data_IF_557880256451
#
_entry.id   IF_557880256451
#
_cell.length_a   1.000
_cell.length_b   1.000
_cell.length_c   1.000
_cell.angle_alpha   90.00
_cell.angle_beta   90.00
_cell.angle_gamma   90.00
#
_symmetry.space_group_name_H-M   'P 1'
#
loop_
_entity.id
_entity.type
_entity.pdbx_description
1 polymer ?
#
# COMPACT_ATOMS: atom_id res chain seq x y z
N UNK A 1 -13.11 18.22 4.40
CA UNK A 1 -12.25 18.67 4.75
C UNK A 1 -12.38 17.21 5.90
N UNK A 2 -11.79 15.85 6.09
CA UNK A 2 -11.38 15.10 6.45
C UNK A 2 -10.49 15.25 7.92
N UNK A 3 -11.62 14.72 9.06
CA UNK A 3 -11.26 15.04 10.24
C UNK A 3 -9.73 13.77 10.55
N UNK A 4 -8.98 14.31 10.50
CA UNK A 4 -7.67 13.37 10.48
C UNK A 4 -6.62 14.91 11.42
N UNK A 5 -7.47 15.57 11.81
CA UNK A 5 -7.23 16.46 12.82
C UNK A 5 -6.33 16.21 14.39
N UNK A 6 -6.59 15.39 14.53
CA UNK A 6 -5.50 14.68 15.38
C UNK A 6 -3.96 14.08 15.18
N UNK A 7 -3.69 14.38 14.43
CA UNK A 7 -2.47 13.58 13.58
C UNK A 7 -1.83 15.03 13.40
N UNK A 8 -1.89 15.91 13.22
CA UNK A 8 -1.70 17.46 13.07
C UNK A 8 -1.99 18.85 14.06
N UNK A 9 -1.17 18.33 14.93
CA UNK A 9 -1.21 20.02 15.71
C UNK A 9 -0.41 20.69 15.18
N UNK A 10 -0.53 22.27 14.53
CA UNK A 10 0.31 22.95 13.73
C UNK A 10 1.38 23.65 15.31
N UNK A 11 2.93 23.08 14.95
CA UNK A 11 3.72 24.03 16.07
C UNK A 11 4.46 22.94 17.35
N UNK A 12 3.50 21.80 17.34
CA UNK A 12 4.43 20.47 17.64
C UNK A 12 6.01 20.34 16.83
N UNK A 13 7.13 20.61 18.01
CA UNK A 13 7.91 20.40 17.92
C UNK A 13 7.97 18.37 17.26
N UNK A 14 8.74 18.51 16.16
CA UNK A 14 8.95 16.65 15.81
C UNK A 14 9.60 16.24 16.86
N UNK A 15 9.06 15.08 17.87
CA UNK A 15 9.73 14.58 18.58
C UNK A 15 10.94 13.46 18.08
N UNK A 16 12.15 13.33 17.95
CA UNK A 16 12.67 12.11 17.54
C UNK A 16 12.41 10.84 17.32
N UNK A 17 12.10 10.72 18.72
CA UNK A 17 11.55 9.37 19.38
C UNK A 17 10.14 9.07 18.55
N UNK A 18 9.55 9.75 18.09
CA UNK A 18 8.34 9.46 17.19
C UNK A 18 8.78 8.82 16.35
N UNK A 19 9.42 9.34 15.43
CA UNK A 19 9.79 8.95 14.02
C UNK A 19 10.58 7.27 13.76
N UNK A 20 11.18 6.92 15.23
CA UNK A 20 11.66 5.38 14.95
C UNK A 20 10.72 4.82 15.69
N UNK A 21 9.65 4.85 16.38
CA UNK A 21 8.30 4.32 16.78
C UNK A 21 7.72 3.57 15.63
N UNK A 22 7.24 4.07 14.74
CA UNK A 22 6.62 3.23 13.52
C UNK A 22 7.56 2.63 12.81
N UNK A 23 8.80 2.84 12.69
CA UNK A 23 9.88 2.10 12.02
C UNK A 23 10.29 0.99 12.76
N UNK A 24 10.60 1.09 14.08
CA UNK A 24 10.88 -0.21 14.66
C UNK A 24 9.33 -0.88 15.08
N UNK A 25 8.12 -0.29 15.16
CA UNK A 25 6.49 -1.33 14.80
C UNK A 25 6.98 -2.16 14.45
N UNK A 26 7.09 -1.31 12.71
CA UNK A 26 6.52 -2.20 11.39
C UNK A 26 7.68 -3.04 11.29
N UNK A 27 9.19 -2.65 11.14
CA UNK A 27 10.28 -4.05 11.44
C UNK A 27 9.97 -5.26 12.38
N UNK A 28 9.34 -4.79 14.06
CA UNK A 28 9.23 -6.01 14.43
C UNK A 28 8.08 -6.70 14.09
N UNK A 29 7.02 -6.22 13.37
CA UNK A 29 5.45 -7.17 12.92
C UNK A 29 6.17 -7.94 11.73
N UNK A 30 7.06 -7.17 10.51
CA UNK A 30 8.23 -7.89 9.65
C UNK A 30 8.68 -9.00 9.83
N UNK A 31 9.70 -9.17 11.29
CA UNK A 31 10.19 -9.94 11.26
C UNK A 31 9.45 -10.98 12.21
N UNK A 32 8.62 -10.97 12.90
CA UNK A 32 7.61 -11.84 13.39
C UNK A 32 6.67 -12.56 12.31
N UNK A 33 6.34 -11.59 11.24
CA UNK A 33 5.63 -12.32 10.23
C UNK A 33 6.52 -13.62 9.84
N UNK A 34 7.86 -13.25 9.29
CA UNK A 34 8.89 -13.93 8.79
C UNK A 34 8.81 -14.98 9.50
N UNK A 35 9.25 -15.36 10.55
CA UNK A 35 9.10 -15.94 11.78
C UNK A 35 8.15 -17.22 11.74
N UNK A 36 6.50 -16.18 11.48
CA UNK A 36 5.78 -17.23 11.10
C UNK A 36 5.95 -18.15 9.80
N UNK A 37 6.39 -17.54 8.61
CA UNK A 37 6.40 -17.75 7.71
C UNK A 37 7.52 -19.22 8.02
N UNK A 38 8.78 -19.16 8.68
CA UNK A 38 9.92 -19.68 8.87
C UNK A 38 8.93 -21.46 9.51
N UNK A 39 8.13 -21.25 10.96
CA UNK A 39 7.75 -21.99 11.52
C UNK A 39 6.69 -22.67 10.79
N UNK A 40 6.15 -22.06 9.57
CA UNK A 40 5.14 -23.19 8.69
C UNK A 40 6.14 -23.81 7.75
N UNK A 41 7.53 -23.14 7.26
CA UNK A 41 8.06 -23.91 6.44
C UNK A 41 8.37 -24.82 6.96
N UNK A 42 9.16 -25.41 8.61
CA UNK A 42 8.96 -26.48 9.19
C UNK A 42 7.75 -27.44 9.70
N UNK A 43 6.63 -26.95 9.79
CA UNK A 43 5.41 -27.81 9.77
C UNK A 43 5.34 -28.23 8.00
N UNK A 44 5.74 -27.85 6.98
CA UNK A 44 5.23 -28.44 5.81
C UNK A 44 6.38 -29.25 5.52
N UNK A 45 8.24 -29.25 6.41
CA UNK A 45 9.18 -30.30 6.06
C UNK A 45 8.14 -31.92 7.19
N UNK A 46 7.49 -31.56 8.31
CA UNK A 46 7.12 -32.27 8.90
C UNK A 46 6.19 -33.60 7.97
N UNK A 47 5.17 -32.71 7.14
CA UNK A 47 3.66 -33.25 6.16
C UNK A 47 5.16 -33.82 5.36
N UNK A 48 6.22 -33.98 4.74
CA UNK A 48 6.72 -34.77 3.95
C UNK A 48 7.09 -35.98 4.65
N UNK A 49 8.01 -35.39 5.63
CA UNK A 49 8.04 -36.99 6.37
C UNK A 49 6.86 -37.77 6.82
N UNK A 50 6.13 -37.67 7.30
CA UNK A 50 4.73 -38.31 7.44
C UNK A 50 4.63 -38.95 5.96
N UNK A 51 4.02 -38.28 5.04
CA UNK A 51 3.35 -38.57 3.89
C UNK A 51 4.67 -39.83 3.32
N UNK A 52 5.82 -39.66 3.31
CA UNK A 52 6.87 -40.35 3.50
C UNK A 52 6.62 -42.16 4.16
N UNK A 53 5.91 -41.75 5.54
CA UNK A 53 5.86 -43.07 6.19
C UNK A 53 4.52 -43.18 5.62
N UNK A 54 3.46 -43.14 4.77
CA UNK A 54 2.58 -43.34 4.91
C UNK A 54 1.62 -42.62 5.93
N UNK A 55 1.47 -42.01 6.60
CA UNK A 55 0.67 -40.89 7.67
C UNK A 55 -0.13 -40.52 6.96
N UNK A 56 -0.92 -39.82 6.98
CA UNK A 56 -2.16 -38.77 6.73
C UNK A 56 -1.61 -37.12 7.56
N UNK A 57 -1.43 -36.66 6.78
CA UNK A 57 -0.66 -35.20 6.82
C UNK A 57 -1.31 -34.18 6.38
N UNK A 58 -3.10 -33.96 5.60
CA UNK A 58 -3.64 -33.41 5.32
C UNK A 58 -3.81 -32.50 6.74
N UNK A 59 -4.18 -32.25 7.87
CA UNK A 59 -4.20 -31.55 8.83
C UNK A 59 -3.25 -30.27 9.24
N UNK A 60 -2.29 -31.25 8.81
CA UNK A 60 -0.54 -29.98 9.21
C UNK A 60 -0.67 -29.75 7.74
N UNK A 61 -0.80 -30.09 6.48
CA UNK A 61 -0.85 -28.67 5.00
C UNK A 61 -1.59 -27.90 5.36
N UNK A 62 -2.94 -27.79 5.84
CA UNK A 62 -3.42 -26.97 6.00
C UNK A 62 -3.07 -25.91 7.02
N UNK A 63 -3.09 -26.59 8.28
CA UNK A 63 -2.46 -25.56 9.61
C UNK A 63 -0.88 -24.57 8.44
N UNK A 64 -0.16 -25.52 8.03
CA UNK A 64 1.30 -24.90 7.65
C UNK A 64 0.96 -23.39 6.07
N UNK A 65 -0.43 -24.03 5.26
CA UNK A 65 -0.44 -22.85 4.71
C UNK A 65 -1.22 -21.91 5.32
N UNK A 66 -2.21 -21.93 6.66
CA UNK A 66 -2.96 -20.79 6.97
C UNK A 66 -1.66 -19.76 7.88
N UNK A 67 -0.83 -20.83 8.42
CA UNK A 67 0.47 -19.81 9.16
C UNK A 67 1.14 -19.11 8.15
N UNK A 68 1.75 -19.79 6.65
CA UNK A 68 2.53 -19.15 5.93
C UNK A 68 1.90 -18.44 5.66
N UNK A 69 0.20 -18.37 4.78
CA UNK A 69 0.07 -16.97 4.44
C UNK A 69 -0.46 -16.10 5.12
N UNK A 70 -0.83 -15.95 7.18
CA UNK A 70 -1.08 -15.12 7.72
C UNK A 70 0.38 -14.66 8.04
N UNK A 71 1.48 -15.16 8.21
CA UNK A 71 2.25 -14.49 8.42
C UNK A 71 3.41 -13.87 7.54
N UNK A 72 3.13 -14.00 6.17
CA UNK A 72 3.04 -13.44 4.87
C UNK A 72 2.32 -12.00 5.19
N UNK A 73 1.17 -12.01 5.45
CA UNK A 73 0.31 -10.87 6.19
C UNK A 73 0.57 -10.04 7.41
N UNK A 74 0.94 -10.63 8.11
CA UNK A 74 1.71 -9.85 9.13
C UNK A 74 2.75 -9.03 8.51
N UNK A 75 3.72 -9.63 7.56
CA UNK A 75 4.82 -8.59 7.15
C UNK A 75 4.44 -7.40 6.15
N UNK A 76 3.34 -8.10 5.28
CA UNK A 76 2.61 -6.49 5.21
C UNK A 76 2.05 -5.30 5.66
N UNK A 77 1.56 -6.14 7.20
CA UNK A 77 1.33 -4.79 7.79
C UNK A 77 2.38 -4.37 8.54
N UNK A 78 3.19 -4.95 8.58
CA UNK A 78 4.60 -4.44 9.30
C UNK A 78 5.19 -3.47 8.17
N UNK A 79 5.52 -3.52 6.31
CA UNK A 79 5.17 -2.87 5.64
C UNK A 79 4.53 -1.32 5.87
N UNK A 80 3.28 -1.36 5.62
CA UNK A 80 2.33 -0.41 5.92
C UNK A 80 2.22 0.66 6.93
N UNK A 81 2.95 -0.16 8.12
CA UNK A 81 3.27 0.68 9.10
C UNK A 81 4.08 1.61 8.95
N UNK A 82 5.16 0.95 8.59
CA UNK A 82 6.71 1.74 8.03
C UNK A 82 6.41 2.84 7.31
N UNK A 83 5.17 2.60 5.94
CA UNK A 83 4.61 3.46 4.79
C UNK A 83 4.04 4.73 5.86
N UNK A 84 3.34 4.27 6.56
CA UNK A 84 2.06 5.16 7.47
C UNK A 84 3.06 6.54 8.42
N UNK A 85 4.39 6.01 8.83
CA UNK A 85 5.60 6.32 9.33
C UNK A 85 6.14 7.81 8.90
N UNK A 86 6.20 7.08 7.45
CA UNK A 86 7.12 8.02 6.28
C UNK A 86 5.74 9.21 5.87
N UNK A 87 4.08 8.46 5.28
CA UNK A 87 3.71 9.73 5.36
C UNK A 87 3.57 10.58 6.48
N UNK A 88 2.93 10.02 7.71
CA UNK A 88 3.41 11.09 8.55
C UNK A 88 4.77 11.81 8.92
N UNK A 89 4.99 11.84 8.47
CA UNK A 89 6.81 12.76 8.35
C UNK A 89 7.02 13.33 7.12
N UNK A 90 6.49 13.31 6.32
CA UNK A 90 6.29 14.11 5.14
C UNK A 90 5.39 15.20 5.58
N UNK A 91 3.92 14.76 5.99
CA UNK A 91 3.03 15.70 6.27
C UNK A 91 3.74 16.48 7.39
N UNK A 92 4.22 16.50 8.41
CA UNK A 92 5.07 17.01 9.20
C UNK A 92 5.96 18.29 8.80
N UNK A 93 6.69 17.72 7.75
CA UNK A 93 7.84 18.59 7.30
C UNK A 93 7.12 19.36 6.49
N UNK A 94 6.42 19.52 5.65
CA UNK A 94 5.28 20.24 4.76
C UNK A 94 4.82 21.31 5.49
N UNK A 95 4.39 20.58 6.58
CA UNK A 95 3.91 22.14 7.44
C UNK A 95 4.70 22.61 8.33
N UNK A 96 5.91 22.19 8.90
CA UNK A 96 7.17 23.27 9.44
C UNK A 96 7.84 24.21 8.50
N UNK A 97 7.84 23.48 7.19
CA UNK A 97 8.24 24.49 6.16
C UNK A 97 7.22 25.84 6.07
N UNK A 98 5.55 25.34 5.80
CA UNK A 98 4.78 26.59 5.92
C UNK A 98 5.06 27.19 7.13
N UNK A 99 5.09 26.78 7.77
CA UNK A 99 5.21 27.84 9.29
C UNK A 99 6.36 28.95 9.24
N UNK A 100 7.55 28.19 8.89
CA UNK A 100 8.71 28.77 8.25
C UNK A 100 8.96 29.96 7.47
N UNK A 101 8.20 29.82 6.43
CA UNK A 101 8.49 30.02 4.92
C UNK A 101 8.00 31.50 4.89
N UNK A 102 7.06 32.52 5.95
CA UNK A 102 6.80 34.11 6.14
C UNK A 102 7.78 34.74 7.08
N UNK A 103 8.78 34.19 7.66
CA UNK A 103 9.64 34.62 8.66
C UNK A 103 11.10 34.39 7.59
N UNK A 104 11.22 33.68 6.76
CA UNK A 104 11.98 33.52 5.74
C UNK A 104 11.90 34.68 5.04
N UNK A 105 10.29 34.77 4.36
CA UNK A 105 10.20 36.10 3.22
C UNK A 105 10.08 37.74 3.78
N UNK A 106 9.86 37.73 4.92
CA UNK A 106 10.32 38.91 5.82
C UNK A 106 11.55 38.92 5.85
N UNK A 107 12.69 38.15 6.40
CA UNK A 107 14.16 37.87 6.07
C UNK A 107 14.72 38.16 4.77
N UNK A 108 14.48 38.06 3.49
CA UNK A 108 14.40 38.07 2.36
C UNK A 108 14.31 40.14 1.77
N UNK A 109 13.30 40.76 2.39
CA UNK A 109 13.30 41.98 1.81
C UNK A 109 12.12 42.15 1.24
N UNK A 110 10.99 41.29 1.48
CA UNK A 110 9.70 40.91 0.49
C UNK A 110 10.05 40.97 -1.02
N UNK A 111 10.41 40.09 -1.40
CA UNK A 111 10.77 39.61 -3.21
C UNK A 111 9.29 41.35 -3.64
N UNK A 112 9.12 42.16 -4.37
CA UNK A 112 8.26 42.87 -4.87
C UNK A 112 7.83 42.07 -5.91
N UNK A 113 6.37 41.74 -6.24
CA UNK A 113 5.70 41.44 -7.46
C UNK A 113 5.96 42.05 -8.56
N UNK A 114 6.89 41.28 -9.15
CA UNK A 114 7.10 41.19 -10.62
C UNK A 114 6.04 41.15 -11.74
N UNK A 115 5.03 41.57 -11.79
CA UNK A 115 3.75 41.75 -12.52
C UNK A 115 3.80 41.66 -13.58
N UNK A 116 4.90 40.62 -13.87
CA UNK A 116 5.11 40.09 -15.32
C UNK A 116 4.21 38.74 -15.45
N UNK A 117 3.02 38.74 -16.66
CA UNK A 117 2.53 37.85 -17.18
C UNK A 117 2.48 36.71 -16.99
N UNK A 118 2.41 35.77 -15.90
CA UNK A 118 3.32 34.34 -16.17
C UNK A 118 2.61 33.59 -17.27
N UNK A 119 3.42 33.16 -17.84
CA UNK A 119 2.25 32.25 -19.00
C UNK A 119 1.82 30.90 -18.86
N UNK A 120 0.72 30.66 -18.44
CA UNK A 120 -0.03 29.35 -18.68
C UNK A 120 0.55 28.31 -19.23
N UNK A 121 1.35 27.74 -19.51
CA UNK A 121 2.02 26.38 -20.63
C UNK A 121 2.46 25.26 -20.09
N UNK A 122 3.38 24.57 -20.86
CA UNK A 122 4.08 23.16 -20.67
C UNK A 122 5.26 23.12 -20.77
N UNK A 123 6.13 23.00 -19.80
CA UNK A 123 7.24 22.77 -19.82
C UNK A 123 8.49 21.73 -19.97
N UNK A 124 8.78 21.33 -20.71
CA UNK A 124 9.31 19.81 -21.24
C UNK A 124 10.69 19.97 -20.00
N UNK A 125 10.85 18.81 -19.07
CA UNK A 125 11.90 18.63 -17.93
C UNK A 125 12.21 17.35 -18.06
N UNK A 126 13.43 17.19 -17.79
CA UNK A 126 14.17 15.52 -17.79
C UNK A 126 13.41 14.63 -16.94
N UNK A 127 12.47 15.33 -15.70
CA UNK A 127 11.36 14.45 -15.47
C UNK A 127 10.36 14.01 -16.16
N UNK A 128 10.02 14.67 -17.14
CA UNK A 128 9.00 14.90 -18.08
C UNK A 128 8.15 16.19 -17.68
N UNK A 129 6.90 16.09 -18.76
CA UNK A 129 6.65 17.49 -18.84
C UNK A 129 5.69 17.68 -17.24
N UNK A 130 6.24 19.18 -17.56
CA UNK A 130 5.61 20.18 -16.35
C UNK A 130 4.51 20.91 -17.28
N UNK A 131 3.18 21.00 -15.96
CA UNK A 131 2.55 22.50 -16.35
C UNK A 131 2.97 23.51 -15.82
N UNK A 132 2.47 24.91 -15.72
CA UNK A 132 2.90 26.07 -15.21
C UNK A 132 1.46 26.69 -14.73
N UNK A 133 1.63 26.59 -13.75
CA UNK A 133 0.23 27.40 -13.35
C UNK A 133 0.36 28.63 -12.09
N UNK A 134 -0.87 29.43 -12.12
CA UNK A 134 -0.59 30.23 -10.92
C UNK A 134 -1.09 30.38 -9.34
N UNK A 135 -2.08 28.85 -9.62
CA UNK A 135 -2.26 28.70 -8.46
C UNK A 135 -2.44 27.30 -8.19
N UNK A 136 -2.20 26.39 -6.85
CA UNK A 136 -2.06 24.88 -6.50
C UNK A 136 -2.83 24.46 -7.43
N UNK A 137 -2.43 22.91 -7.75
CA UNK A 137 -3.47 21.96 -8.66
C UNK A 137 -4.63 21.54 -7.92
N UNK A 138 -5.64 21.22 -8.51
CA UNK A 138 -6.96 20.90 -7.30
C UNK A 138 -6.39 19.50 -6.87
N UNK A 139 -7.07 18.55 -6.00
CA UNK A 139 -6.59 17.61 -5.83
C UNK A 139 -7.77 16.41 -6.67
N UNK A 140 -7.16 15.33 -7.50
CA UNK A 140 -7.79 14.53 -8.48
C UNK A 140 -8.85 13.49 -7.39
N UNK A 141 -9.65 13.38 -8.28
CA UNK A 141 -10.47 12.22 -7.32
C UNK A 141 -9.87 11.13 -7.18
N UNK A 142 -8.80 10.60 -7.52
CA UNK A 142 -8.29 9.32 -7.34
C UNK A 142 -7.54 9.77 -6.24
N UNK A 143 -6.70 10.79 -5.30
CA UNK A 143 -5.97 10.94 -4.64
C UNK A 143 -7.30 11.28 -3.48
N UNK A 144 -8.30 11.90 -3.43
CA UNK A 144 -9.13 12.09 -2.23
C UNK A 144 -9.92 10.40 -2.38
N UNK A 145 -9.82 9.48 -3.36
CA UNK A 145 -10.22 7.71 -2.99
C UNK A 145 -9.04 7.42 -1.99
N UNK A 146 -7.80 8.01 -2.49
CA UNK A 146 -6.62 7.01 -1.44
C UNK A 146 -6.90 7.74 -0.35
N UNK A 147 -7.27 8.90 0.02
CA UNK A 147 -6.98 9.18 1.38
C UNK A 147 -8.14 8.89 2.17
N UNK A 148 -9.32 8.27 1.45
CA UNK A 148 -10.14 7.45 2.33
C UNK A 148 -10.28 5.95 2.37
N UNK A 149 -9.48 5.58 1.49
CA UNK A 149 -9.88 4.10 1.55
C UNK A 149 -8.34 3.40 1.89
N UNK A 150 -7.37 4.31 2.06
CA UNK A 150 -6.14 2.94 2.79
C UNK A 150 -6.28 2.73 4.03
N UNK A 151 -6.52 3.08 4.89
CA UNK A 151 -7.13 2.65 6.20
C UNK A 151 -8.17 1.77 6.64
N UNK A 152 -9.50 2.12 5.98
CA UNK A 152 -10.36 0.74 6.06
C UNK A 152 -9.86 -0.44 5.32
N UNK A 153 -9.40 -0.48 3.89
CA UNK A 153 -8.75 -1.41 3.51
C UNK A 153 -7.55 -2.26 4.59
N UNK A 154 -6.67 -1.98 5.28
CA UNK A 154 -5.71 -2.10 5.82
C UNK A 154 -6.22 -2.46 7.46
N UNK A 155 -7.56 -2.07 7.79
CA UNK A 155 -8.11 -2.93 8.86
C UNK A 155 -8.70 -4.16 8.38
N UNK A 156 -9.74 -4.22 7.24
CA UNK A 156 -10.40 -4.78 6.73
C UNK A 156 -9.39 -6.07 6.42
N UNK A 157 -8.36 -5.72 5.81
CA UNK A 157 -7.52 -7.00 4.89
C UNK A 157 -6.87 -7.36 6.45
N UNK A 158 -6.62 -6.74 7.23
CA UNK A 158 -5.70 -7.58 8.89
C UNK A 158 -7.09 -8.43 9.31
N UNK A 159 -7.99 -7.42 9.72
CA UNK A 159 -9.35 -8.66 9.96
C UNK A 159 -9.83 -10.01 8.79
N UNK A 160 -9.80 -9.72 8.00
CA UNK A 160 -9.75 -10.84 6.98
C UNK A 160 -8.66 -11.91 6.98
N UNK A 161 -7.21 -11.40 7.46
CA UNK A 161 -6.03 -12.70 7.79
C UNK A 161 -6.36 -13.08 9.26
N UNK A 162 -7.37 -12.51 9.67
CA UNK A 162 -7.33 -13.27 11.71
C UNK A 162 -8.62 -13.95 11.17
N UNK A 163 -9.29 -13.48 10.48
CA UNK A 163 -10.73 -14.79 10.10
C UNK A 163 -10.38 -15.81 9.26
N UNK A 164 -9.80 -15.89 8.49
CA UNK A 164 -9.41 -16.54 7.95
C UNK A 164 -8.38 -17.69 8.46
N UNK A 165 -7.07 -17.31 9.21
CA UNK A 165 -6.52 -18.09 10.00
C UNK A 165 -7.06 -18.93 10.90
N UNK A 166 -8.15 -18.38 11.50
CA UNK A 166 -9.29 -19.60 12.67
C UNK A 166 -10.04 -20.63 11.43
N UNK A 167 -10.57 -19.59 10.71
CA UNK A 167 -11.46 -20.94 9.58
C UNK A 167 -10.12 -21.76 9.30
N UNK A 168 -9.22 -21.76 8.77
CA UNK A 168 -7.78 -22.36 8.69
C UNK A 168 -7.31 -23.60 9.73
N UNK A 169 -7.32 -22.91 10.87
CA UNK A 169 -7.36 -23.78 12.09
C UNK A 169 -8.46 -24.79 12.35
N UNK A 170 -9.75 -24.11 11.93
CA UNK A 170 -10.93 -25.49 12.20
C UNK A 170 -10.75 -26.32 10.83
N UNK A 171 -10.26 -26.15 9.60
CA UNK A 171 -10.23 -26.97 8.53
C UNK A 171 -9.18 -28.06 8.73
N UNK A 172 -8.07 -27.25 9.89
CA UNK A 172 -6.92 -28.24 10.05
C UNK A 172 -7.57 -29.64 11.19
N UNK A 173 -8.42 -29.37 12.47
CA UNK A 173 -8.86 -29.91 12.54
C UNK A 173 -10.54 -30.88 12.13
N UNK A 174 -10.86 -30.78 11.47
CA UNK A 174 -11.55 -31.56 10.49
C UNK A 174 -11.43 -32.90 9.87
N UNK A 175 -11.85 -33.95 9.96
CA UNK A 175 -11.54 -35.40 9.79
C UNK A 175 -11.22 -35.50 8.21
N UNK A 176 -9.99 -35.77 8.07
CA UNK A 176 -9.18 -35.47 6.59
C UNK A 176 -9.97 -36.33 5.48
N UNK A 177 -9.81 -35.44 4.40
CA UNK A 177 -10.87 -35.80 3.08
C UNK A 177 -12.44 -35.39 3.74
N UNK A 178 -12.79 -35.70 4.42
CA UNK A 178 -14.53 -34.93 4.80
C UNK A 178 -14.81 -33.49 3.83
N UNK A 179 -16.19 -34.03 4.37
CA UNK A 179 -16.65 -32.37 2.65
C UNK A 179 -16.20 -31.25 3.99
N UNK A 180 -16.38 -30.82 5.41
CA UNK A 180 -16.48 -30.41 5.87
C UNK A 180 -15.14 -29.49 6.07
N UNK A 181 -13.64 -30.75 5.64
CA UNK A 181 -12.45 -30.50 5.63
C UNK A 181 -12.54 -29.61 4.62
N UNK A 182 -13.00 -29.80 3.39
CA UNK A 182 -12.63 -29.46 1.96
C UNK A 182 -13.27 -27.88 2.15
N UNK A 183 -14.52 -27.77 2.68
CA UNK A 183 -15.46 -26.73 2.77
C UNK A 183 -14.40 -25.29 3.33
N UNK A 184 -14.39 -25.89 4.75
CA UNK A 184 -12.81 -25.15 5.42
C UNK A 184 -11.82 -24.72 4.91
N UNK A 185 -11.55 -25.78 4.30
CA UNK A 185 -10.20 -25.34 3.04
C UNK A 185 -10.51 -24.09 2.14
N UNK A 186 -11.85 -24.08 1.58
CA UNK A 186 -12.32 -22.97 0.75
C UNK A 186 -12.70 -22.21 1.47
N UNK A 187 -13.03 -21.74 2.30
CA UNK A 187 -13.58 -20.39 2.71
C UNK A 187 -11.92 -19.68 3.51
N UNK A 188 -11.30 -20.64 4.33
CA UNK A 188 -9.98 -20.40 4.65
C UNK A 188 -9.15 -19.40 3.83
N UNK A 189 -8.79 -20.54 1.94
CA UNK A 189 -8.14 -19.98 1.66
C UNK A 189 -8.63 -18.74 0.86
N UNK A 190 -9.61 -18.45 0.52
CA UNK A 190 -10.52 -17.27 -0.38
C UNK A 190 -10.35 -16.19 0.94
N UNK A 191 -10.73 -16.49 2.37
CA UNK A 191 -10.45 -15.45 3.15
C UNK A 191 -9.07 -14.93 3.35
N UNK A 192 -8.29 -15.76 3.79
CA UNK A 192 -7.14 -15.21 3.50
C UNK A 192 -6.28 -14.33 2.72
N UNK A 193 -6.81 -14.66 1.03
CA UNK A 193 -6.42 -14.24 0.11
C UNK A 193 -7.58 -13.21 -0.52
N UNK A 194 -8.23 -12.70 0.50
CA UNK A 194 -9.03 -11.14 0.51
C UNK A 194 -8.06 -10.15 1.00
N UNK A 195 -7.92 -10.97 2.41
CA UNK A 195 -6.68 -10.33 3.44
C UNK A 195 -5.37 -10.02 2.73
N UNK A 196 -5.35 -10.77 2.44
CA UNK A 196 -3.80 -10.34 1.33
C UNK A 196 -4.14 -8.78 -0.01
N UNK A 197 -4.81 -9.32 -0.39
CA UNK A 197 -5.61 -8.58 -1.56
C UNK A 197 -5.96 -7.09 -0.79
N UNK A 198 -6.35 -6.90 -0.42
CA UNK A 198 -6.85 -5.96 0.51
C UNK A 198 -5.80 -5.49 1.26
N UNK A 199 -5.48 -5.49 2.00
CA UNK A 199 -3.66 -5.01 2.46
C UNK A 199 -2.88 -4.19 1.49
N UNK A 200 -2.75 -5.45 0.30
CA UNK A 200 -1.89 -4.67 -0.68
C UNK A 200 -2.53 -3.29 -1.50
N UNK A 201 -3.96 -3.52 -1.60
CA UNK A 201 -4.40 -2.14 -1.92
C UNK A 201 -4.43 -0.89 -1.16
N UNK A 202 -4.40 -1.41 0.24
CA UNK A 202 -4.28 -0.37 1.04
C UNK A 202 -2.68 0.17 1.26
N UNK A 203 -1.93 -0.37 1.07
CA UNK A 203 -0.86 0.22 0.86
C UNK A 203 -0.44 0.56 -0.40
N UNK A 204 -1.30 0.37 -1.68
CA UNK A 204 -0.78 1.00 -2.72
C UNK A 204 -1.91 2.27 -2.49
N UNK A 205 -3.06 2.63 -2.29
CA UNK A 205 -3.76 3.51 -1.69
C UNK A 205 -2.73 4.26 -0.76
N UNK A 206 -1.66 3.88 0.21
CA UNK A 206 -1.01 4.90 1.11
C UNK A 206 0.06 5.37 0.10
N UNK A 207 0.80 4.61 -0.74
CA UNK A 207 1.06 5.16 -1.72
C UNK A 207 0.74 6.49 -2.95
N UNK A 208 -0.28 6.22 -3.02
CA UNK A 208 -1.42 7.09 -4.20
C UNK A 208 -1.73 8.43 -2.87
N UNK A 209 -1.46 8.30 -1.48
CA UNK A 209 -1.59 9.59 -0.71
C UNK A 209 -0.26 9.98 -0.74
N UNK A 210 1.45 9.31 -0.54
CA UNK A 210 1.79 10.48 -0.98
C UNK A 210 2.51 10.75 -1.89
N UNK A 211 2.17 10.22 -2.98
CA UNK A 211 2.08 10.86 -4.25
C UNK A 211 1.32 11.95 -4.64
N UNK A 212 0.31 12.38 -4.08
CA UNK A 212 -0.68 13.65 -3.88
C UNK A 212 0.14 14.20 -2.63
N UNK A 213 0.55 14.02 -1.52
CA UNK A 213 1.05 14.85 -0.71
C UNK A 213 2.71 15.70 -1.26
N UNK A 214 3.03 15.14 -1.77
CA UNK A 214 3.76 15.40 -2.95
C UNK A 214 3.84 16.12 -3.80
N UNK A 215 2.91 16.06 -5.00
CA UNK A 215 2.62 17.41 -5.61
C UNK A 215 1.92 18.46 -5.34
N UNK A 216 1.43 18.28 -4.24
CA UNK A 216 0.14 19.44 -3.33
C UNK A 216 1.37 20.11 -2.47
N UNK A 217 2.01 19.42 -1.42
CA UNK A 217 3.30 20.56 -0.98
C UNK A 217 4.19 21.07 -1.81
N UNK A 218 4.45 20.13 -2.96
CA UNK A 218 5.70 21.30 -3.46
C UNK A 218 5.06 22.25 -4.72
N UNK A 219 3.47 22.34 -4.41
CA UNK A 219 3.03 23.29 -5.12
C UNK A 219 2.83 24.66 -4.48
N UNK A 220 2.69 23.95 -3.20
CA UNK A 220 1.96 24.85 -2.18
C UNK A 220 3.40 25.81 -1.51
N UNK A 221 4.46 25.25 -1.50
CA UNK A 221 5.87 25.89 -1.09
C UNK A 221 6.01 26.75 -2.36
N UNK A 222 5.78 26.48 -3.19
CA UNK A 222 5.92 27.17 -4.66
C UNK A 222 4.78 28.97 -4.93
N UNK A 223 3.79 28.73 -4.16
CA UNK A 223 3.10 29.63 -4.19
C UNK A 223 3.28 30.38 -3.26
N UNK A 224 3.42 30.06 -1.85
CA UNK A 224 3.80 31.06 -1.11
C UNK A 224 5.80 31.33 -1.06
N UNK A 225 6.29 31.17 -2.50
CA UNK A 225 7.28 31.77 -2.15
C UNK A 225 6.98 32.90 -3.37
N UNK A 226 5.89 32.90 -3.84
CA UNK A 226 5.52 34.11 -5.37
C UNK A 226 6.18 33.61 -6.34
N UNK A 227 6.34 32.38 -6.65
CA UNK A 227 6.74 32.08 -7.97
C UNK A 227 5.87 31.12 -8.69
N UNK A 228 6.14 31.32 -10.04
CA UNK A 228 5.39 30.58 -10.73
C UNK A 228 5.67 28.73 -10.58
N UNK A 229 4.35 27.88 -9.99
CA UNK A 229 3.69 27.11 -9.80
C UNK A 229 4.48 25.83 -10.97
N UNK A 230 5.25 24.78 -10.66
CA UNK A 230 5.73 23.97 -12.07
C UNK A 230 4.98 22.77 -11.26
N UNK A 231 3.91 21.58 -11.61
CA UNK A 231 3.63 20.49 -11.28
C UNK A 231 4.24 19.56 -12.51
N UNK A 232 4.52 17.97 -11.82
CA UNK A 232 4.63 17.53 -13.02
C UNK A 232 2.94 17.12 -13.49
N UNK A 233 3.15 16.69 -15.03
CA UNK A 233 1.76 16.23 -15.57
C UNK A 233 1.94 14.42 -15.47
N UNK A 234 0.56 14.05 -15.20
CA UNK A 234 0.50 12.81 -14.46
C UNK A 234 1.66 11.69 -15.56
N UNK A 235 2.30 11.19 -15.42
CA UNK A 235 2.88 10.15 -16.07
C UNK A 235 2.28 8.75 -16.78
N UNK A 236 2.64 7.86 -17.58
CA UNK A 236 2.36 7.10 -17.50
C UNK A 236 1.97 5.51 -17.25
N UNK A 237 3.28 5.78 -15.99
CA UNK A 237 3.13 4.80 -14.46
C UNK A 237 2.57 5.03 -14.16
N UNK A 238 2.24 6.51 -13.27
CA UNK A 238 0.88 6.42 -12.30
C UNK A 238 -0.60 6.35 -12.84
N UNK A 239 -0.63 6.06 -14.51
CA UNK A 239 -1.65 5.60 -14.88
C UNK A 239 -1.85 3.92 -14.86
N UNK A 240 -0.84 3.60 -15.41
CA UNK A 240 -0.67 2.19 -15.35
C UNK A 240 -0.67 1.73 -13.59
N UNK A 241 -0.44 2.16 -12.55
CA UNK A 241 0.10 1.81 -11.78
C UNK A 241 -1.82 2.07 -11.18
N UNK A 242 -2.94 2.92 -11.44
CA UNK A 242 -3.79 2.74 -10.85
C UNK A 242 -4.58 1.57 -11.71
N UNK A 243 -4.53 1.76 -13.00
CA UNK A 243 -5.12 0.74 -13.55
C UNK A 243 -4.80 -0.96 -12.84
N UNK A 244 -3.68 -1.27 -12.59
CA UNK A 244 -3.23 -2.46 -12.18
C UNK A 244 -3.44 -2.86 -10.97
N UNK A 245 -3.59 -1.46 -9.68
CA UNK A 245 -3.94 -1.99 -8.69
C UNK A 245 -5.91 -2.05 -8.63
N UNK A 246 -6.50 -1.83 -9.87
CA UNK A 246 -7.93 -1.36 -9.90
C UNK A 246 -7.88 -3.10 -9.84
N UNK A 247 -7.40 -3.73 -11.20
CA UNK A 247 -7.49 -5.27 -11.59
C UNK A 247 -7.52 -5.90 -10.75
N UNK A 248 -6.44 -5.98 -10.14
CA UNK A 248 -5.42 -6.73 -8.97
C UNK A 248 -6.55 -6.57 -7.63
N UNK A 249 -7.31 -5.56 -7.50
CA UNK A 249 -8.39 -6.04 -6.26
C UNK A 249 -9.71 -6.16 -6.75
N UNK A 250 -9.99 -5.95 -8.38
CA UNK A 250 -11.38 -6.89 -8.59
C UNK A 250 -11.14 -8.47 -8.68
N UNK A 251 -9.50 -8.74 -8.93
CA UNK A 251 -9.33 -10.02 -8.79
C UNK A 251 -9.44 -10.67 -7.40
N UNK A 252 -8.48 -9.79 -6.74
CA UNK A 252 -8.54 -10.39 -5.29
C UNK A 252 -10.47 -10.56 -4.83
N UNK A 253 -11.09 -10.20 -5.17
CA UNK A 253 -12.73 -10.30 -4.70
C UNK A 253 -13.51 -11.36 -5.43
N UNK A 254 -12.58 -11.54 -7.03
CA UNK A 254 -13.26 -12.54 -8.04
C UNK A 254 -12.75 -13.43 -7.19
N UNK A 255 -11.31 -13.76 -6.62
CA UNK A 255 -11.43 -15.08 -6.44
C UNK A 255 -11.76 -15.45 -5.23
N UNK A 256 -12.42 -14.62 -3.98
CA UNK A 256 -13.05 -14.88 -2.81
C UNK A 256 -14.12 -15.36 -2.87
N UNK A 257 -14.77 -15.09 -4.62
CA UNK A 257 -16.52 -15.30 -4.99
C UNK A 257 -16.08 -16.77 -5.28
N UNK A 258 -14.85 -17.05 -6.38
CA UNK A 258 -14.86 -18.57 -6.72
C UNK A 258 -14.42 -19.30 -5.80
N UNK A 259 -13.67 -19.31 -4.40
CA UNK A 259 -13.18 -19.71 -3.23
C UNK A 259 -14.57 -20.08 -2.61
N UNK A 260 -15.33 -19.24 -2.61
CA UNK A 260 -17.20 -19.94 -2.13
C UNK A 260 -17.74 -20.42 -3.33
N UNK A 261 -17.81 -20.52 -4.08
CA UNK A 261 -18.21 -21.52 -5.33
C UNK A 261 -17.45 -22.89 -5.09
N UNK A 262 -16.48 -22.73 -5.03
CA UNK A 262 -15.43 -23.95 -4.70
C UNK A 262 -16.12 -24.79 -3.29
N UNK A 263 -15.94 -24.00 -2.32
CA UNK A 263 -16.65 -24.10 -1.10
C UNK A 263 -18.21 -25.03 -1.53
N UNK A 264 -18.64 -24.30 -1.92
CA UNK A 264 -20.45 -24.74 -2.10
C UNK A 264 -20.72 -26.33 -2.84
N UNK A 265 -19.34 -26.79 -4.04
CA UNK A 265 -19.18 -27.51 -4.33
C UNK A 265 -18.64 -29.18 -3.41
N UNK A 266 -18.12 -28.45 -2.62
CA UNK A 266 -17.01 -29.61 -1.50
C UNK A 266 -17.38 -31.49 -1.20
N UNK A 267 -18.72 -31.08 -1.20
CA UNK A 267 -19.34 -32.68 -1.40
C UNK A 267 -18.85 -33.10 -2.45
N UNK A 268 -18.80 -33.11 -3.92
CA UNK A 268 -17.82 -33.80 -5.06
C UNK A 268 -16.06 -33.53 -5.01
N UNK A 269 -15.81 -34.55 -4.49
CA UNK A 269 -14.10 -34.23 -4.55
C UNK A 269 -13.10 -34.03 -5.78
N UNK A 270 -13.89 -34.53 -6.81
CA UNK A 270 -13.75 -34.10 -8.18
C UNK A 270 -13.82 -32.80 -8.65
N UNK A 271 -15.28 -32.66 -8.47
CA UNK A 271 -15.04 -30.98 -8.75
C UNK A 271 -14.39 -30.04 -8.17
N UNK A 272 -14.46 -30.64 -6.80
CA UNK A 272 -13.23 -29.47 -6.05
C UNK A 272 -11.87 -29.62 -5.61
N UNK A 273 -11.62 -30.67 -6.01
CA UNK A 273 -10.01 -30.69 -6.96
C UNK A 273 -9.71 -30.03 -8.06
N UNK A 274 -10.56 -30.02 -9.42
CA UNK A 274 -10.60 -28.83 -10.29
C UNK A 274 -10.55 -27.27 -10.14
N UNK A 275 -11.25 -26.85 -8.74
CA UNK A 275 -11.62 -25.67 -8.37
C UNK A 275 -10.13 -25.61 -7.49
N UNK A 276 -9.67 -26.31 -6.45
CA UNK A 276 -8.34 -25.88 -6.40
C UNK A 276 -7.38 -25.53 -7.27
N UNK A 277 -7.00 -26.98 -8.00
CA UNK A 277 -5.99 -26.75 -9.18
C UNK A 277 -6.00 -25.22 -9.71
N UNK A 278 -7.00 -24.86 -10.11
CA UNK A 278 -7.19 -23.74 -10.66
C UNK A 278 -7.06 -22.35 -9.92
N UNK A 279 -7.62 -22.33 -8.74
CA UNK A 279 -7.17 -21.51 -8.13
C UNK A 279 -6.37 -20.86 -7.20
N UNK A 280 -5.34 -21.78 -7.30
CA UNK A 280 -4.10 -21.68 -6.80
C UNK A 280 -3.14 -20.55 -7.94
N UNK A 281 -2.67 -20.93 -9.03
CA UNK A 281 -1.99 -20.34 -9.72
C UNK A 281 -3.01 -18.76 -10.41
N UNK A 282 -4.75 -18.76 -10.13
CA UNK A 282 -4.91 -17.50 -10.06
C UNK A 282 -4.74 -16.70 -9.36
N UNK A 283 -4.38 -17.37 -7.91
CA UNK A 283 -3.94 -16.54 -6.90
C UNK A 283 -2.64 -15.65 -6.93
N UNK A 284 -1.96 -16.59 -7.39
CA UNK A 284 -0.18 -15.93 -8.02
C UNK A 284 -0.25 -14.95 -9.23
N UNK A 285 -1.27 -14.91 -9.57
CA UNK A 285 -1.40 -13.86 -10.66
C UNK A 285 -2.10 -12.25 -10.25
N UNK A 286 -2.85 -12.52 -9.35
CA UNK A 286 -3.62 -11.46 -8.71
C UNK A 286 -3.05 -10.73 -7.78
N UNK A 287 -1.75 -11.24 -6.89
CA UNK A 287 -1.03 -10.98 -6.37
C UNK A 287 -0.04 -10.13 -7.11
N UNK A 288 0.63 -10.99 -8.23
CA UNK A 288 1.20 -10.44 -8.75
C UNK A 288 1.32 -9.28 -9.64
N UNK A 289 0.05 -8.55 -9.75
CA UNK A 289 -0.27 -7.41 -10.25
C UNK A 289 -0.52 -6.64 -9.79
N UNK A 290 -1.19 -6.81 -8.27
CA UNK A 290 -1.24 -5.85 -7.42
C UNK A 290 0.63 -5.49 -7.21
N UNK A 291 1.61 -6.62 -7.01
CA UNK A 291 2.59 -6.01 -6.44
C UNK A 291 3.44 -5.04 -7.51
N UNK A 292 2.97 -5.62 -9.04
CA UNK A 292 3.55 -4.84 -10.18
C UNK A 292 2.94 -3.21 -9.63
N UNK A 293 1.88 -3.22 -9.45
CA UNK A 293 1.25 -1.57 -9.10
C UNK A 293 1.82 -0.83 -8.25
N UNK A 294 2.32 -1.43 -6.97
CA UNK A 294 3.09 -1.11 -6.20
C UNK A 294 4.27 -0.60 -6.73
N UNK A 295 5.36 -1.14 -7.24
CA UNK A 295 6.68 -1.12 -7.92
C UNK A 295 6.49 0.25 -8.87
N UNK A 296 5.35 0.13 -9.91
CA UNK A 296 5.00 1.41 -10.73
C UNK A 296 4.49 2.52 -9.67
N UNK A 297 4.31 2.30 -8.33
CA UNK A 297 3.69 3.42 -7.75
C UNK A 297 4.82 4.01 -6.63
N UNK A 298 6.20 2.83 -6.38
CA UNK A 298 7.42 3.40 -5.93
C UNK A 298 8.59 3.75 -7.28
N UNK A 299 8.49 3.99 -8.81
CA UNK A 299 8.99 4.56 -9.40
C UNK A 299 8.32 5.57 -9.85
N UNK A 300 6.57 6.26 -9.45
CA UNK A 300 6.27 7.41 -9.75
C UNK A 300 7.18 8.04 -8.79
N UNK A 301 6.82 7.71 -7.16
CA UNK A 301 7.24 8.72 -6.08
C UNK A 301 8.75 8.88 -6.47
N UNK A 302 9.57 7.93 -7.19
CA UNK A 302 10.82 8.29 -7.14
C UNK A 302 11.16 9.50 -8.51
N UNK A 303 10.16 9.49 -9.75
CA UNK A 303 10.54 10.57 -10.27
C UNK A 303 9.62 11.88 -9.83
N UNK A 304 8.91 11.53 -8.99
CA UNK A 304 8.23 12.77 -8.63
C UNK A 304 8.88 13.79 -7.23
N UNK A 305 9.97 13.01 -6.50
CA UNK A 305 10.92 13.46 -5.65
C UNK A 305 12.36 14.47 -6.82
N UNK A 306 12.77 13.07 -8.12
CA UNK A 306 13.55 13.82 -8.37
C UNK A 306 13.35 15.50 -9.01
N UNK A 307 12.15 15.44 -9.50
CA UNK A 307 11.40 16.66 -9.99
C UNK A 307 11.42 17.73 -9.03
N UNK A 308 10.94 17.45 -7.63
CA UNK A 308 10.68 18.69 -6.73
C UNK A 308 12.10 18.94 -6.24
N UNK A 309 13.26 17.98 -6.36
CA UNK A 309 14.98 18.29 -5.79
C UNK A 309 15.40 18.68 -6.63
N UNK A 310 14.83 18.72 -8.43
CA UNK A 310 15.46 19.50 -9.57
C UNK A 310 14.99 21.01 -9.11
N UNK A 311 13.68 21.24 -8.64
CA UNK A 311 13.03 22.41 -8.87
C UNK A 311 13.27 23.38 -7.66
N UNK A 312 13.91 22.91 -6.65
CA UNK A 312 14.29 23.00 -5.47
C UNK A 312 15.85 23.67 -6.13
N UNK A 313 16.52 23.16 -6.25
CA UNK A 313 17.84 23.40 -6.97
C UNK A 313 17.43 24.62 -7.86
N UNK A 314 16.84 25.01 -9.10
CA UNK A 314 16.51 26.05 -9.82
C UNK A 314 15.89 27.19 -9.00
N UNK A 315 15.34 27.35 -7.88
CA UNK A 315 15.36 28.61 -7.17
C UNK A 315 16.27 28.79 -6.48
N UNK A 316 17.20 27.99 -5.89
CA UNK A 316 18.28 28.58 -5.47
C UNK A 316 19.28 29.12 -6.10
N UNK A 317 19.41 28.56 -7.10
CA UNK A 317 20.54 29.42 -8.53
C UNK A 317 19.42 30.62 -8.88
N UNK A 318 18.06 31.02 -8.89
CA UNK A 318 17.90 32.11 -9.53
C UNK A 318 17.74 33.07 -8.25
N UNK A 319 17.61 32.78 -7.24
CA UNK A 319 17.84 33.86 -5.84
C UNK A 319 19.13 33.74 -5.68
N UNK A 320 20.19 33.18 -6.25
CA UNK A 320 21.64 34.04 -5.98
C UNK A 320 22.26 35.13 -6.95
#
# INVERSE_FOLDING_TARGET
MSKIAWITRPGESVDPASRTRHASTGLVLAFAGMMLVIIAAFVSGAVIDRIGAGGDASGNLASAFALNTFGLGVTKIGIAVVLVGIVLGLWRRVNSVKAALPKLNQAAGGAKDNGGSTPSGTLKTPFGTASVSTSAPKPLPIHLMAEKLWLPMLVMGAMALLVGLFIGLGAAGADAGSEAARQLSAWAQGTLFLGEGLLLSGIAFLLGTILSGLRRGGAEVQESLGVPIQTLKMPLTAKAFIGLMMLGMMAAIAQFILYGVAAANAADPATFAVWAAWLGPFREVALGVLLASIVLALATIARALGFQFHRIRQLATQGA
#
